data_IF_422175162795
#
_entry.id   IF_422175162795
#
_cell.length_a   1.000
_cell.length_b   1.000
_cell.length_c   1.000
_cell.angle_alpha   90.00
_cell.angle_beta   90.00
_cell.angle_gamma   90.00
#
_symmetry.space_group_name_H-M   'P 1'
#
loop_
_entity.id
_entity.type
_entity.pdbx_description
1 polymer ?
#
# COMPACT_ATOMS: atom_id res chain seq x y z
N UNK A 1 2.08 -23.25 1.28
CA UNK A 1 0.90 -22.70 0.48
C UNK A 1 0.81 -22.73 -1.11
N UNK A 2 -0.56 -21.64 -1.58
CA UNK A 2 -0.45 -21.69 -3.17
C UNK A 2 0.42 -20.07 -3.24
N UNK A 3 1.08 -20.44 -4.01
CA UNK A 3 1.69 -18.91 -4.91
C UNK A 3 0.04 -18.40 -5.63
N UNK A 4 0.22 -17.33 -6.19
CA UNK A 4 -0.66 -16.20 -6.63
C UNK A 4 0.26 -15.14 -8.06
N UNK A 5 -0.27 -14.79 -8.77
CA UNK A 5 -0.04 -13.94 -10.13
C UNK A 5 -0.52 -12.47 -9.16
N UNK A 6 -0.21 -11.51 -9.61
CA UNK A 6 -0.55 -10.30 -9.74
C UNK A 6 -2.20 -9.72 -10.03
N UNK A 7 -2.93 -10.48 -10.72
CA UNK A 7 -4.31 -10.34 -10.82
C UNK A 7 -5.06 -11.47 -9.69
N UNK A 8 -4.22 -11.68 -8.63
CA UNK A 8 -4.88 -12.69 -7.57
C UNK A 8 -5.50 -14.08 -8.27
N UNK A 9 -5.13 -14.46 -9.35
CA UNK A 9 -4.99 -16.43 -9.40
C UNK A 9 -4.05 -17.08 -9.12
N UNK A 10 -4.38 -18.14 -8.39
CA UNK A 10 -3.61 -18.98 -8.02
C UNK A 10 -3.14 -19.98 -8.79
N UNK A 11 -1.84 -19.95 -9.26
CA UNK A 11 -0.81 -20.13 -10.00
C UNK A 11 -0.05 -22.03 -9.82
N UNK A 12 -0.04 -21.99 -8.75
CA UNK A 12 -0.06 -23.26 -7.90
C UNK A 12 -0.18 -23.12 -6.73
N UNK A 13 -0.06 -25.15 -6.10
CA UNK A 13 -0.44 -25.17 -5.15
C UNK A 13 -2.51 -26.01 -4.53
N UNK A 14 -2.53 -25.98 -3.59
CA UNK A 14 -3.88 -26.38 -3.27
C UNK A 14 -5.30 -25.74 -3.69
N UNK A 15 -5.28 -24.15 -3.98
CA UNK A 15 -5.95 -23.57 -4.76
C UNK A 15 -5.87 -23.03 -5.85
N UNK A 16 -5.08 -24.01 -6.94
CA UNK A 16 -4.93 -23.89 -8.23
C UNK A 16 -5.72 -23.32 -8.92
N UNK A 17 -6.20 -22.20 -9.69
CA UNK A 17 -7.14 -21.63 -10.31
C UNK A 17 -8.10 -21.04 -9.98
N UNK A 18 -8.17 -20.94 -8.77
CA UNK A 18 -9.22 -20.13 -7.52
C UNK A 18 -8.79 -18.41 -8.38
N UNK A 19 -9.35 -17.44 -8.05
CA UNK A 19 -9.51 -16.48 -8.24
C UNK A 19 -9.81 -15.38 -6.90
N UNK A 20 -9.00 -14.15 -6.51
CA UNK A 20 -9.32 -13.56 -5.25
C UNK A 20 -10.71 -12.63 -5.70
N UNK A 21 -11.48 -12.08 -5.25
CA UNK A 21 -12.29 -11.18 -5.03
C UNK A 21 -11.07 -9.66 -5.20
N UNK A 22 -11.59 -8.73 -6.46
CA UNK A 22 -10.82 -7.78 -6.29
C UNK A 22 -11.67 -6.40 -5.48
N UNK A 23 -10.86 -5.69 -4.42
CA UNK A 23 -11.14 -4.67 -3.89
C UNK A 23 -10.81 -3.16 -4.28
N UNK A 24 -11.61 -2.26 -3.93
CA UNK A 24 -11.19 -1.53 -4.38
C UNK A 24 -9.77 -0.57 -3.31
N UNK A 25 -8.99 0.00 -4.49
CA UNK A 25 -7.61 0.49 -4.30
C UNK A 25 -7.47 1.34 -4.69
N UNK A 26 -6.88 2.18 -3.88
CA UNK A 26 -6.03 3.82 -4.41
C UNK A 26 -4.59 3.60 -3.88
N UNK A 27 -4.27 3.62 -5.50
CA UNK A 27 -2.24 3.50 -4.96
C UNK A 27 -2.02 4.87 -4.86
N UNK A 28 -1.32 5.55 -3.75
CA UNK A 28 -1.18 6.94 -3.95
C UNK A 28 0.20 7.32 -2.99
N UNK A 29 0.56 9.19 -3.71
CA UNK A 29 1.95 9.52 -3.01
C UNK A 29 1.61 9.50 -1.38
N UNK A 30 2.41 9.58 -0.71
CA UNK A 30 1.92 9.35 0.86
C UNK A 30 2.14 11.67 0.94
N UNK A 31 2.86 12.74 0.27
CA UNK A 31 2.44 13.79 -0.20
C UNK A 31 1.09 14.29 -0.74
N UNK A 32 0.71 13.54 -1.38
CA UNK A 32 -0.68 13.54 -2.04
C UNK A 32 -2.16 13.16 -0.79
N UNK A 33 -2.20 12.32 -0.52
CA UNK A 33 -2.61 11.77 0.93
C UNK A 33 -2.27 12.70 1.64
N UNK A 34 -1.42 13.44 2.21
CA UNK A 34 -1.00 14.71 3.28
C UNK A 34 -2.12 15.47 2.95
N UNK A 35 -2.68 16.23 1.43
CA UNK A 35 -2.99 17.15 0.92
C UNK A 35 -4.86 17.07 1.59
N UNK A 36 -5.28 15.39 1.35
CA UNK A 36 -6.31 15.92 1.60
C UNK A 36 -6.49 15.24 3.34
N UNK A 37 -5.96 14.24 3.84
CA UNK A 37 -5.95 14.07 4.95
C UNK A 37 -4.75 14.58 6.33
N UNK A 38 -4.92 16.15 6.26
CA UNK A 38 -4.13 17.05 6.62
C UNK A 38 -3.83 16.62 8.59
N UNK A 39 -4.36 15.74 8.73
CA UNK A 39 -3.73 15.25 10.05
C UNK A 39 -2.88 14.10 9.98
N UNK A 40 -2.47 13.09 9.05
CA UNK A 40 -1.95 12.47 8.99
C UNK A 40 -0.37 12.47 9.24
N UNK A 41 0.25 11.79 10.33
CA UNK A 41 1.26 12.17 10.62
C UNK A 41 2.46 11.69 9.53
N UNK A 42 3.71 12.38 9.23
CA UNK A 42 4.75 11.76 8.70
C UNK A 42 5.83 11.59 9.70
N UNK A 43 6.53 10.53 9.72
CA UNK A 43 7.66 10.28 9.83
C UNK A 43 8.62 10.43 9.12
N UNK A 44 9.70 11.48 9.57
CA UNK A 44 10.76 11.73 8.78
C UNK A 44 12.36 11.06 9.96
N UNK A 45 13.18 10.46 8.79
CA UNK A 45 14.02 9.91 9.38
C UNK A 45 15.19 10.68 9.71
N UNK A 46 15.32 11.59 11.44
CA UNK A 46 16.68 12.65 11.32
C UNK A 46 16.00 13.73 11.83
N UNK A 47 16.47 14.65 12.30
CA UNK A 47 16.29 16.18 13.08
C UNK A 47 14.79 16.55 11.85
N UNK A 48 14.21 16.83 12.27
CA UNK A 48 12.89 17.80 11.28
C UNK A 48 13.43 19.02 10.46
N UNK A 49 13.72 18.95 9.09
CA UNK A 49 14.10 20.35 8.51
C UNK A 49 13.94 21.36 9.05
N UNK A 50 12.33 21.48 9.29
CA UNK A 50 11.48 22.66 10.04
C UNK A 50 11.93 23.09 11.09
N UNK A 51 12.03 22.29 11.92
CA UNK A 51 12.92 22.29 13.14
C UNK A 51 13.17 23.91 13.11
N UNK A 52 12.92 24.81 13.95
CA UNK A 52 13.85 26.05 14.63
C UNK A 52 15.04 25.53 14.78
N UNK A 53 16.21 26.02 14.36
CA UNK A 53 17.78 26.52 14.57
C UNK A 53 17.76 26.52 16.22
#
# INVERSE_FOLDING_TARGET
GSRWNFRGEAVSGPLLGRRLTPVYLLKDYWFDWKIYHPDTGVYLLGPDPAAPR
#
